data_IF_557244256204
#
_entry.id   IF_557244256204
#
_cell.length_a   1.000
_cell.length_b   1.000
_cell.length_c   1.000
_cell.angle_alpha   90.00
_cell.angle_beta   90.00
_cell.angle_gamma   90.00
#
_symmetry.space_group_name_H-M   'P 1'
#
loop_
_entity.id
_entity.type
_entity.pdbx_description
1 polymer ?
#
# COMPACT_ATOMS: atom_id res chain seq x y z
N UNK A 1 20.89 -39.38 -37.24
CA UNK A 1 20.82 -38.19 -36.95
C UNK A 1 22.09 -37.48 -36.43
N UNK A 2 22.59 -36.81 -37.31
CA UNK A 2 24.67 -36.93 -37.63
C UNK A 2 24.32 -35.28 -37.57
N UNK A 3 24.82 -34.28 -36.96
CA UNK A 3 24.74 -32.77 -37.70
C UNK A 3 25.78 -32.51 -38.93
N UNK A 4 25.32 -31.13 -39.56
CA UNK A 4 26.14 -31.20 -40.88
C UNK A 4 26.57 -29.66 -39.94
N UNK A 5 27.79 -29.51 -39.94
CA UNK A 5 28.40 -28.03 -39.28
C UNK A 5 28.83 -27.50 -40.81
N UNK A 6 28.44 -26.53 -41.12
CA UNK A 6 28.67 -25.92 -42.43
C UNK A 6 30.01 -24.74 -41.99
N UNK A 7 30.84 -24.62 -42.45
CA UNK A 7 32.06 -23.66 -41.76
C UNK A 7 31.81 -22.08 -42.89
N UNK A 8 31.20 -21.59 -41.97
CA UNK A 8 31.13 -20.26 -42.30
C UNK A 8 32.30 -19.13 -42.56
N UNK A 9 32.20 -19.13 -43.86
CA UNK A 9 33.85 -18.48 -44.79
C UNK A 9 33.72 -17.14 -44.21
N UNK A 10 35.09 -16.65 -43.84
CA UNK A 10 35.48 -15.39 -43.10
C UNK A 10 35.36 -14.54 -44.04
N UNK A 11 34.81 -13.35 -44.41
CA UNK A 11 34.18 -11.98 -45.66
C UNK A 11 35.54 -11.14 -45.17
N UNK A 12 37.18 -11.27 -46.03
CA UNK A 12 37.88 -10.34 -45.84
C UNK A 12 37.18 -8.78 -46.30
N UNK A 13 38.06 -7.89 -45.35
CA UNK A 13 37.67 -6.36 -45.28
C UNK A 13 37.74 -5.65 -46.51
N UNK A 14 37.45 -5.33 -47.47
CA UNK A 14 37.41 -4.35 -48.19
C UNK A 14 38.23 -2.55 -47.47
N UNK A 15 39.14 -2.90 -47.95
CA UNK A 15 40.08 -1.67 -47.92
C UNK A 15 39.59 -0.63 -49.13
N UNK A 16 38.98 0.24 -48.97
CA UNK A 16 38.71 1.11 -49.77
C UNK A 16 39.85 2.23 -50.12
N UNK A 17 40.45 1.74 -51.23
CA UNK A 17 41.57 2.43 -51.89
C UNK A 17 41.69 3.95 -52.31
N UNK A 18 42.58 4.45 -51.79
CA UNK A 18 43.01 5.80 -52.56
C UNK A 18 43.79 5.79 -53.52
N UNK A 19 42.35 6.44 -54.74
CA UNK A 19 42.57 6.25 -56.09
C UNK A 19 42.23 8.21 -56.08
N UNK A 20 44.28 8.65 -56.01
CA UNK A 20 44.56 9.54 -56.17
C UNK A 20 44.18 10.02 -57.98
N UNK A 21 43.68 10.51 -58.35
CA UNK A 21 43.42 11.35 -59.57
C UNK A 21 44.63 12.30 -59.98
N UNK A 22 45.71 11.76 -60.38
CA UNK A 22 47.05 12.42 -60.93
C UNK A 22 46.57 12.88 -62.14
N UNK A 23 46.06 14.08 -62.04
CA UNK A 23 46.06 14.93 -63.27
C UNK A 23 46.07 16.40 -62.71
N UNK A 24 46.65 17.16 -62.69
CA UNK A 24 46.51 18.61 -62.25
C UNK A 24 45.89 19.35 -63.94
N UNK A 25 44.27 19.35 -63.66
CA UNK A 25 44.04 20.41 -64.35
C UNK A 25 44.76 21.76 -64.28
N UNK A 26 45.40 22.11 -65.32
CA UNK A 26 46.19 23.27 -65.27
C UNK A 26 44.79 24.35 -65.36
N UNK A 27 44.44 25.00 -64.13
CA UNK A 27 43.78 26.44 -64.52
C UNK A 27 44.87 27.46 -64.54
N UNK A 28 43.66 28.17 -65.72
CA UNK A 28 44.33 28.94 -66.37
C UNK A 28 44.35 30.36 -65.16
N UNK A 29 45.72 30.96 -65.49
CA UNK A 29 46.27 32.43 -65.07
C UNK A 29 45.85 32.25 -63.56
N UNK A 30 47.35 32.00 -63.04
CA UNK A 30 47.28 32.46 -61.74
C UNK A 30 47.60 34.56 -61.34
N UNK A 31 46.00 34.52 -61.62
CA UNK A 31 46.07 36.47 -61.15
C UNK A 31 46.76 36.49 -59.81
N UNK A 32 47.78 37.00 -59.50
CA UNK A 32 48.67 37.14 -58.13
C UNK A 32 47.57 37.98 -57.09
N UNK A 33 46.72 37.25 -56.38
CA UNK A 33 45.81 37.99 -55.60
C UNK A 33 46.77 38.54 -54.17
N UNK A 34 46.96 40.02 -54.51
CA UNK A 34 47.30 41.11 -53.26
C UNK A 34 46.67 40.62 -51.55
N UNK A 35 47.03 39.74 -51.00
CA UNK A 35 46.88 39.68 -49.58
C UNK A 35 47.32 40.84 -48.63
N UNK A 36 46.55 41.76 -48.32
CA UNK A 36 46.56 42.48 -46.71
C UNK A 36 45.83 41.99 -45.98
N UNK A 37 46.27 42.13 -44.43
CA UNK A 37 46.43 41.59 -43.41
C UNK A 37 45.32 42.69 -42.83
N UNK A 38 44.68 43.09 -42.69
CA UNK A 38 44.38 44.15 -41.74
C UNK A 38 43.83 43.89 -39.96
N UNK A 39 44.45 44.10 -39.21
CA UNK A 39 44.15 44.80 -37.89
C UNK A 39 42.84 44.56 -37.06
N UNK A 40 42.38 43.97 -37.01
CA UNK A 40 40.56 43.35 -36.61
C UNK A 40 40.55 44.60 -34.51
N UNK A 41 39.63 45.83 -35.10
CA UNK A 41 39.50 46.53 -33.77
C UNK A 41 39.11 45.83 -33.17
N UNK A 42 38.41 46.72 -31.41
CA UNK A 42 37.63 45.54 -30.73
C UNK A 42 36.46 44.70 -30.80
N UNK A 43 36.15 44.42 -32.04
CA UNK A 43 35.42 43.84 -32.70
C UNK A 43 35.69 43.24 -33.66
N UNK A 44 35.68 41.79 -33.79
CA UNK A 44 36.42 41.32 -34.27
C UNK A 44 35.48 40.44 -35.16
N UNK A 45 35.22 39.67 -36.45
CA UNK A 45 34.12 39.25 -37.12
C UNK A 45 34.00 37.59 -36.23
N UNK A 46 32.81 37.70 -36.11
CA UNK A 46 32.35 35.68 -35.29
C UNK A 46 32.15 34.65 -36.01
N UNK A 47 32.43 33.79 -35.98
CA UNK A 47 31.98 32.43 -36.86
C UNK A 47 31.06 31.53 -35.92
N UNK A 48 29.85 31.95 -36.15
CA UNK A 48 29.28 31.24 -35.01
C UNK A 48 28.54 29.79 -35.43
N UNK A 49 29.03 28.61 -35.03
CA UNK A 49 28.14 27.25 -35.28
C UNK A 49 27.15 26.87 -34.44
N UNK A 50 26.50 26.39 -35.12
CA UNK A 50 25.07 25.70 -34.54
C UNK A 50 24.62 24.75 -34.51
N UNK A 51 25.52 23.84 -33.86
CA UNK A 51 25.16 22.29 -34.12
C UNK A 51 23.61 22.31 -33.75
N UNK A 52 22.89 21.15 -34.56
CA UNK A 52 21.54 20.76 -34.41
C UNK A 52 20.78 22.08 -34.18
N UNK A 53 20.75 23.50 -34.04
CA UNK A 53 19.78 24.31 -33.48
C UNK A 53 19.86 25.59 -35.17
N UNK A 54 18.77 25.75 -35.52
CA UNK A 54 18.26 26.51 -36.36
C UNK A 54 18.16 27.95 -35.17
N UNK A 55 18.98 29.42 -35.79
CA UNK A 55 19.14 30.26 -34.88
C UNK A 55 18.30 30.97 -35.94
N UNK A 56 16.97 31.88 -35.43
CA UNK A 56 16.06 33.38 -36.38
C UNK A 56 16.79 34.32 -36.94
N UNK A 57 16.79 34.57 -38.11
CA UNK A 57 17.36 35.95 -38.60
C UNK A 57 16.99 36.99 -37.76
N UNK A 58 16.11 37.28 -37.49
CA UNK A 58 15.27 38.01 -36.53
C UNK A 58 15.80 38.10 -34.78
N UNK A 59 16.85 37.51 -34.62
CA UNK A 59 17.34 37.65 -33.48
C UNK A 59 18.68 38.42 -33.12
N UNK A 60 18.39 39.43 -32.24
CA UNK A 60 20.27 40.18 -31.72
C UNK A 60 20.58 39.47 -31.12
N UNK A 61 21.87 38.85 -31.55
CA UNK A 61 22.94 38.45 -29.84
C UNK A 61 23.59 40.05 -29.56
N UNK A 62 23.82 40.21 -28.06
CA UNK A 62 24.23 41.39 -27.38
C UNK A 62 25.66 41.15 -26.90
N UNK A 63 26.74 41.37 -27.55
CA UNK A 63 27.72 41.06 -26.98
C UNK A 63 28.70 41.35 -25.61
N UNK A 64 29.06 40.31 -25.18
CA UNK A 64 29.45 41.06 -23.71
C UNK A 64 31.27 40.44 -23.85
N UNK A 65 32.01 41.27 -23.39
CA UNK A 65 33.36 41.03 -23.50
C UNK A 65 34.08 40.90 -21.80
N UNK A 66 34.88 39.55 -21.46
CA UNK A 66 35.20 39.72 -20.03
C UNK A 66 36.98 39.56 -20.24
N UNK A 67 37.72 39.76 -19.40
CA UNK A 67 39.26 39.70 -19.78
C UNK A 67 39.36 38.27 -18.92
N UNK A 68 40.73 37.46 -19.66
CA UNK A 68 40.81 36.19 -19.86
C UNK A 68 42.18 36.44 -18.76
N UNK A 69 41.89 35.73 -17.80
CA UNK A 69 42.75 35.16 -16.20
C UNK A 69 44.09 34.24 -17.18
N UNK A 70 45.66 35.11 -16.95
CA UNK A 70 46.85 34.01 -17.42
C UNK A 70 46.92 34.29 -19.05
N UNK A 71 46.90 35.56 -19.45
CA UNK A 71 47.47 35.80 -20.72
C UNK A 71 48.96 35.98 -20.96
N UNK A 72 49.63 35.61 -21.81
CA UNK A 72 50.97 36.31 -22.23
C UNK A 72 51.14 37.95 -22.42
N UNK A 73 52.13 37.91 -22.33
CA UNK A 73 52.99 39.69 -22.56
C UNK A 73 52.32 39.95 -24.01
N UNK A 74 52.56 38.94 -24.76
CA UNK A 74 52.63 39.37 -26.40
C UNK A 74 51.58 38.88 -27.33
N UNK A 75 49.99 38.82 -26.68
CA UNK A 75 49.15 38.83 -27.05
C UNK A 75 48.16 39.30 -27.95
N UNK A 76 47.29 39.05 -29.08
CA UNK A 76 46.06 39.61 -29.72
C UNK A 76 45.53 39.90 -28.52
N UNK A 77 44.61 41.58 -29.09
CA UNK A 77 43.42 41.71 -28.46
C UNK A 77 42.16 40.73 -28.03
N UNK A 78 42.31 39.65 -29.13
CA UNK A 78 41.53 38.53 -29.38
C UNK A 78 41.41 37.49 -28.26
N UNK A 79 42.64 37.16 -28.19
CA UNK A 79 43.51 36.47 -26.97
C UNK A 79 43.07 36.77 -25.78
N UNK A 80 43.24 38.07 -25.59
CA UNK A 80 43.29 38.76 -24.58
C UNK A 80 41.64 38.91 -23.71
N UNK A 81 40.70 38.85 -24.75
CA UNK A 81 39.32 39.16 -24.08
C UNK A 81 38.62 38.00 -24.82
N UNK A 82 37.90 37.24 -23.85
CA UNK A 82 36.64 36.32 -24.24
C UNK A 82 35.48 36.88 -24.54
N UNK A 83 35.05 36.57 -25.29
CA UNK A 83 33.62 37.85 -26.19
C UNK A 83 32.63 36.29 -26.04
N UNK A 84 31.39 36.95 -25.21
CA UNK A 84 30.29 36.06 -24.81
C UNK A 84 28.67 36.89 -25.90
N UNK A 85 28.40 36.15 -26.70
CA UNK A 85 27.32 36.94 -27.20
C UNK A 85 25.57 35.96 -26.55
N UNK A 86 24.83 36.98 -25.65
CA UNK A 86 23.56 36.15 -25.53
C UNK A 86 22.35 36.92 -25.98
N UNK A 87 21.38 36.15 -26.06
CA UNK A 87 20.42 37.26 -26.40
C UNK A 87 18.76 35.97 -25.76
N UNK A 88 17.70 37.14 -25.20
CA UNK A 88 16.86 36.46 -24.67
C UNK A 88 15.43 37.22 -25.67
N UNK A 89 15.58 37.19 -26.75
CA UNK A 89 14.74 37.96 -27.74
C UNK A 89 13.37 37.15 -27.92
N UNK A 90 14.18 35.70 -28.02
CA UNK A 90 12.77 34.51 -28.16
C UNK A 90 12.09 33.90 -27.33
N UNK A 91 10.92 34.14 -27.03
CA UNK A 91 9.91 33.89 -26.39
C UNK A 91 9.99 32.65 -25.58
N UNK A 92 10.72 31.66 -25.94
CA UNK A 92 10.69 30.16 -25.66
C UNK A 92 12.36 29.90 -25.25
N UNK A 93 13.22 30.36 -25.54
CA UNK A 93 14.61 30.27 -25.75
C UNK A 93 15.59 31.08 -25.68
N UNK A 94 16.90 31.06 -24.91
CA UNK A 94 17.50 31.97 -24.31
C UNK A 94 19.20 31.48 -25.25
N UNK A 95 19.36 32.20 -25.80
CA UNK A 95 20.51 31.81 -26.68
C UNK A 95 22.02 32.13 -26.28
N UNK A 96 23.10 31.44 -26.00
CA UNK A 96 24.24 31.80 -25.76
C UNK A 96 25.47 31.34 -26.51
N UNK A 97 25.96 31.95 -27.01
CA UNK A 97 27.18 31.99 -27.85
C UNK A 97 28.89 31.72 -27.00
N UNK A 98 29.23 31.08 -26.95
CA UNK A 98 30.45 31.08 -26.00
C UNK A 98 31.74 30.48 -27.02
N UNK A 99 33.23 31.15 -26.62
CA UNK A 99 34.08 30.23 -27.26
C UNK A 99 34.38 28.94 -26.63
N UNK A 100 34.97 28.31 -27.34
CA UNK A 100 35.08 26.87 -27.25
C UNK A 100 36.49 26.77 -26.08
N UNK A 101 35.65 26.38 -24.74
CA UNK A 101 36.95 26.10 -24.06
C UNK A 101 38.18 25.74 -23.49
N UNK A 102 38.92 26.25 -22.96
CA UNK A 102 40.61 26.16 -23.34
C UNK A 102 40.76 24.65 -22.93
N UNK A 103 40.70 23.46 -23.67
CA UNK A 103 41.06 22.19 -24.14
C UNK A 103 40.58 21.16 -25.01
N UNK A 104 39.41 21.63 -26.01
CA UNK A 104 39.55 21.32 -26.92
C UNK A 104 40.02 21.66 -28.38
N UNK A 105 40.15 20.40 -29.16
CA UNK A 105 41.09 20.35 -30.34
C UNK A 105 41.07 21.83 -31.33
N UNK A 106 40.19 22.75 -31.49
CA UNK A 106 39.69 23.80 -31.84
C UNK A 106 40.40 24.94 -30.77
N UNK A 107 40.86 24.46 -29.92
CA UNK A 107 41.68 25.51 -28.97
C UNK A 107 43.30 26.38 -29.24
N UNK A 108 43.54 25.67 -30.36
CA UNK A 108 44.89 25.84 -30.64
C UNK A 108 44.86 26.24 -32.46
N UNK A 109 43.66 26.34 -32.70
CA UNK A 109 43.40 26.88 -34.08
C UNK A 109 43.19 28.10 -33.80
N UNK A 110 43.50 29.01 -34.86
CA UNK A 110 43.29 30.46 -35.37
C UNK A 110 42.30 30.77 -36.22
N UNK A 111 41.09 31.17 -36.46
CA UNK A 111 40.18 31.62 -37.93
C UNK A 111 40.64 32.95 -38.12
N UNK A 112 40.26 32.61 -39.72
CA UNK A 112 40.56 34.04 -40.38
C UNK A 112 39.00 33.93 -41.24
N UNK A 113 38.43 35.51 -41.45
CA UNK A 113 37.72 35.56 -42.78
C UNK A 113 38.28 36.61 -43.50
N UNK A 114 38.53 35.87 -45.00
CA UNK A 114 38.56 36.38 -45.82
C UNK A 114 37.80 36.98 -46.59
N UNK A 115 37.78 38.03 -47.23
CA UNK A 115 36.92 39.03 -48.49
C UNK A 115 37.76 39.38 -49.63
N UNK A 116 37.31 38.52 -50.93
CA UNK A 116 37.82 38.72 -51.89
C UNK A 116 37.16 39.65 -53.04
N UNK A 117 37.22 40.80 -53.15
CA UNK A 117 36.89 41.31 -54.34
C UNK A 117 37.56 41.13 -55.69
N UNK A 118 36.91 39.96 -56.13
CA UNK A 118 36.70 39.83 -57.78
C UNK A 118 37.67 40.76 -58.68
N UNK A 119 37.03 42.12 -58.87
CA UNK A 119 37.09 42.81 -59.75
C UNK A 119 38.44 43.94 -59.43
N UNK A 120 39.24 44.14 -58.10
CA UNK A 120 40.27 44.80 -57.63
C UNK A 120 41.90 43.81 -57.50
N UNK A 121 41.13 42.14 -58.06
CA UNK A 121 42.34 40.85 -57.29
C UNK A 121 42.68 41.22 -55.90
N UNK A 122 42.42 42.12 -54.92
CA UNK A 122 42.53 41.92 -53.59
C UNK A 122 41.82 41.37 -52.56
N UNK A 123 42.54 40.81 -51.68
CA UNK A 123 41.83 39.63 -50.95
C UNK A 123 42.41 40.65 -49.55
N UNK A 124 41.31 40.72 -48.61
CA UNK A 124 41.45 41.35 -47.01
C UNK A 124 41.57 40.24 -46.36
N UNK A 125 42.11 39.91 -45.36
CA UNK A 125 42.33 39.06 -44.27
C UNK A 125 42.36 39.26 -43.28
N UNK A 126 41.31 38.97 -42.09
CA UNK A 126 40.79 39.57 -40.88
C UNK A 126 41.14 38.31 -39.70
N UNK A 127 41.24 38.16 -38.74
CA UNK A 127 41.35 37.68 -37.44
C UNK A 127 39.59 37.19 -37.12
N UNK A 128 39.34 36.00 -37.08
CA UNK A 128 38.32 35.93 -36.34
C UNK A 128 37.82 34.91 -35.18
N UNK A 129 36.75 35.02 -34.25
CA UNK A 129 36.21 34.53 -32.87
C UNK A 129 35.30 33.59 -33.22
N UNK A 130 35.75 31.85 -33.42
CA UNK A 130 35.13 30.73 -33.44
C UNK A 130 34.21 31.03 -31.91
N UNK A 131 32.73 30.59 -32.55
CA UNK A 131 32.28 30.49 -30.96
C UNK A 131 30.62 29.42 -31.75
N UNK A 132 30.36 28.83 -30.36
CA UNK A 132 29.34 27.62 -30.46
C UNK A 132 28.22 28.25 -29.75
N UNK A 133 26.98 28.50 -30.53
CA UNK A 133 25.84 29.12 -29.82
C UNK A 133 25.02 27.26 -29.47
N UNK A 134 24.48 27.78 -28.12
CA UNK A 134 23.69 26.98 -27.34
C UNK A 134 22.13 27.08 -26.82
N UNK A 135 21.40 26.67 -27.48
CA UNK A 135 19.94 27.05 -26.71
C UNK A 135 19.89 26.31 -25.35
N UNK A 136 19.07 27.36 -24.33
CA UNK A 136 18.47 26.52 -23.31
C UNK A 136 17.19 27.33 -23.23
N UNK A 137 16.23 26.30 -22.51
CA UNK A 137 15.00 26.14 -22.66
C UNK A 137 14.90 27.06 -21.21
N UNK A 138 14.00 28.23 -21.31
CA UNK A 138 13.62 28.81 -19.96
C UNK A 138 13.41 28.14 -18.77
N UNK A 139 12.11 27.20 -19.25
CA UNK A 139 11.70 26.73 -18.08
C UNK A 139 12.35 26.07 -17.29
N UNK A 140 13.21 25.69 -17.67
CA UNK A 140 13.93 24.50 -17.35
C UNK A 140 15.58 25.30 -16.42
N UNK A 141 15.97 26.88 -16.82
CA UNK A 141 16.45 27.67 -15.69
C UNK A 141 15.57 28.03 -14.45
N UNK A 142 14.41 27.98 -14.38
CA UNK A 142 13.70 28.73 -13.09
C UNK A 142 13.98 26.96 -12.19
N UNK A 143 13.73 26.09 -12.71
CA UNK A 143 13.96 24.78 -11.60
C UNK A 143 15.48 24.77 -10.95
N UNK A 144 16.95 24.97 -11.64
CA UNK A 144 17.51 25.16 -11.11
C UNK A 144 18.14 26.24 -10.43
N UNK A 145 17.24 27.27 -10.48
CA UNK A 145 17.79 28.52 -9.38
C UNK A 145 16.53 27.99 -7.98
N UNK A 146 15.78 27.57 -8.21
CA UNK A 146 15.03 27.10 -6.97
C UNK A 146 15.91 25.62 -6.16
N UNK A 147 16.98 25.16 -7.27
CA UNK A 147 18.05 23.89 -6.13
C UNK A 147 18.75 25.27 -5.76
N UNK A 148 19.29 26.16 -6.24
CA UNK A 148 20.26 27.22 -5.77
C UNK A 148 19.55 28.12 -4.36
N UNK A 149 18.36 28.27 -4.17
CA UNK A 149 17.94 29.61 -3.36
C UNK A 149 17.41 28.33 -2.10
N UNK A 150 17.70 26.86 -2.01
CA UNK A 150 17.58 26.54 -0.83
C UNK A 150 18.64 26.48 -0.01
N UNK A 151 18.28 26.37 0.98
CA UNK A 151 19.20 27.13 2.68
C UNK A 151 20.04 25.75 2.31
N UNK A 152 21.20 26.28 3.69
CA UNK A 152 22.65 25.32 3.48
C UNK A 152 22.24 24.36 4.56
N UNK A 153 21.24 24.81 5.79
CA UNK A 153 20.74 23.69 6.49
C UNK A 153 20.08 22.69 5.59
N UNK A 154 19.01 22.72 4.70
CA UNK A 154 18.18 22.31 3.84
C UNK A 154 18.53 21.12 2.94
N UNK A 155 19.76 22.03 2.73
CA UNK A 155 20.79 21.23 1.85
C UNK A 155 21.47 19.96 2.74
N UNK A 156 21.98 20.39 3.58
CA UNK A 156 22.57 19.26 4.46
C UNK A 156 21.76 18.26 5.28
N UNK A 157 20.68 18.57 5.76
CA UNK A 157 19.48 17.66 6.02
C UNK A 157 19.48 16.74 4.52
N UNK A 158 18.65 17.28 3.77
CA UNK A 158 19.01 15.92 2.11
C UNK A 158 19.88 15.17 2.02
N UNK A 159 21.48 15.93 2.07
CA UNK A 159 22.40 14.55 2.12
C UNK A 159 22.86 13.99 2.96
N UNK A 160 21.81 14.45 4.54
CA UNK A 160 21.75 13.54 5.55
C UNK A 160 20.72 12.22 5.17
N UNK A 161 20.02 12.54 4.73
CA UNK A 161 18.60 11.28 4.31
C UNK A 161 19.11 10.82 3.52
N UNK A 162 20.10 11.16 2.03
CA UNK A 162 20.14 10.64 1.30
C UNK A 162 21.33 9.47 1.82
N UNK A 163 22.63 9.98 2.21
CA UNK A 163 23.69 9.29 2.64
C UNK A 163 24.30 9.20 3.96
N UNK A 164 22.97 9.70 4.73
CA UNK A 164 23.56 9.61 6.29
C UNK A 164 23.13 8.26 7.11
N UNK A 165 23.96 7.41 7.99
CA UNK A 165 23.90 6.22 8.78
C UNK A 165 22.22 6.48 9.16
N UNK A 166 21.63 5.63 9.24
CA UNK A 166 20.20 5.04 10.28
C UNK A 166 20.33 5.75 11.75
N UNK A 167 21.44 6.14 11.74
CA UNK A 167 20.94 7.42 12.75
C UNK A 167 21.17 8.54 12.93
N UNK A 168 22.13 9.31 11.87
CA UNK A 168 21.64 10.92 11.28
C UNK A 168 20.20 10.92 10.51
N UNK A 169 19.60 9.77 9.79
CA UNK A 169 18.57 10.29 9.51
C UNK A 169 17.31 9.99 10.27
N UNK A 170 17.61 9.28 11.54
CA UNK A 170 16.80 9.06 12.71
C UNK A 170 17.04 10.43 13.26
N UNK A 171 18.20 11.15 13.97
CA UNK A 171 18.01 12.56 14.20
C UNK A 171 17.43 13.56 13.10
N UNK A 172 17.62 13.69 12.11
CA UNK A 172 17.32 14.75 11.16
C UNK A 172 15.52 14.52 11.04
N UNK A 173 15.02 13.01 10.71
CA UNK A 173 13.30 13.17 10.90
C UNK A 173 13.21 13.72 12.40
N UNK A 174 13.61 13.05 13.87
CA UNK A 174 13.11 13.57 15.14
C UNK A 174 13.12 15.09 14.80
N UNK A 175 14.20 15.77 14.10
CA UNK A 175 13.76 17.34 14.70
C UNK A 175 12.77 17.83 13.52
N UNK A 176 12.76 17.17 12.06
CA UNK A 176 11.46 17.70 11.71
C UNK A 176 10.25 17.37 12.36
N UNK A 177 10.05 16.20 12.84
CA UNK A 177 8.88 16.25 13.46
C UNK A 177 8.84 16.81 14.52
N UNK A 178 9.79 17.72 15.44
CA UNK A 178 9.73 18.47 16.70
C UNK A 178 9.70 19.85 15.88
N UNK A 179 10.41 19.84 14.82
CA UNK A 179 9.78 21.16 14.19
C UNK A 179 8.37 21.70 13.70
N UNK A 180 7.41 20.21 13.49
CA UNK A 180 6.37 20.28 12.79
C UNK A 180 5.09 20.31 13.87
N UNK A 181 5.46 20.09 15.39
CA UNK A 181 4.64 20.22 16.52
C UNK A 181 5.14 21.22 17.22
N UNK A 182 4.84 22.57 16.94
CA UNK A 182 5.02 23.97 17.85
C UNK A 182 4.85 23.53 19.26
N UNK A 183 3.61 23.23 19.52
CA UNK A 183 2.86 22.81 20.50
C UNK A 183 3.40 21.79 21.94
N UNK A 184 4.46 21.83 22.11
CA UNK A 184 5.11 20.56 23.02
C UNK A 184 4.71 21.95 24.62
N UNK A 185 4.84 23.28 24.38
CA UNK A 185 4.47 24.21 25.34
C UNK A 185 3.08 23.98 25.91
N UNK A 186 2.05 23.19 25.71
CA UNK A 186 0.76 23.22 25.35
C UNK A 186 0.23 21.82 26.41
N UNK A 187 1.31 21.44 26.79
CA UNK A 187 1.00 19.99 27.70
C UNK A 187 1.12 20.47 29.05
N UNK A 188 1.14 21.33 29.35
CA UNK A 188 1.24 22.05 30.80
C UNK A 188 -0.34 22.68 31.12
N UNK A 189 -0.56 21.88 31.87
CA UNK A 189 -2.15 21.85 32.77
C UNK A 189 -3.02 23.60 32.98
N UNK A 190 -3.89 23.50 32.06
CA UNK A 190 -4.69 24.66 32.68
C UNK A 190 -4.83 25.91 31.52
N UNK A 191 -4.27 26.03 30.82
CA UNK A 191 -5.08 26.94 29.37
C UNK A 191 -5.08 26.38 28.05
N UNK A 192 -6.07 27.04 27.28
CA UNK A 192 -6.68 26.52 26.07
C UNK A 192 -5.40 27.38 25.34
N UNK A 193 -5.23 26.28 24.31
CA UNK A 193 -4.03 25.79 23.09
C UNK A 193 -4.41 27.56 22.34
N UNK A 194 -4.36 28.58 21.92
CA UNK A 194 -4.29 29.60 21.20
C UNK A 194 -3.59 28.89 19.55
N UNK A 195 -4.72 28.57 19.02
CA UNK A 195 -4.51 28.15 17.12
C UNK A 195 -4.39 29.25 16.76
N UNK A 196 -2.85 29.07 16.14
CA UNK A 196 -2.97 30.48 14.69
C UNK A 196 -4.25 30.64 13.95
N UNK A 197 -4.78 31.76 13.84
CA UNK A 197 -5.67 32.00 12.68
C UNK A 197 -5.73 31.35 11.18
N UNK A 198 -4.75 31.32 10.93
CA UNK A 198 -4.43 30.61 9.68
C UNK A 198 -4.51 29.01 10.21
N UNK A 199 -4.02 28.40 11.01
CA UNK A 199 -4.35 26.90 11.45
C UNK A 199 -5.53 26.51 11.89
N UNK A 200 -6.27 27.50 12.52
CA UNK A 200 -7.70 27.53 12.80
C UNK A 200 -8.50 27.23 11.90
N UNK A 201 -8.34 27.97 10.72
CA UNK A 201 -9.31 28.06 8.97
C UNK A 201 -8.62 27.08 8.74
N UNK A 202 -7.69 26.40 8.45
CA UNK A 202 -7.66 24.77 8.10
C UNK A 202 -8.14 24.09 8.83
N UNK A 203 -8.20 24.18 10.11
CA UNK A 203 -8.99 22.96 10.89
C UNK A 203 -10.29 22.98 11.08
N UNK A 204 -10.81 24.31 10.55
CA UNK A 204 -12.12 24.73 10.05
C UNK A 204 -12.40 23.69 8.90
N UNK A 205 -11.32 24.06 7.89
CA UNK A 205 -11.93 23.48 6.14
C UNK A 205 -11.71 21.63 6.72
N UNK A 206 -11.10 21.39 7.84
CA UNK A 206 -10.92 19.86 7.84
C UNK A 206 -12.37 19.46 8.65
N UNK A 207 -12.57 19.94 9.60
CA UNK A 207 -14.30 19.86 10.67
C UNK A 207 -15.26 19.52 9.39
N UNK A 208 -15.02 20.21 8.64
CA UNK A 208 -16.43 20.30 7.26
C UNK A 208 -16.12 19.14 6.33
N UNK A 209 -14.83 18.91 5.91
CA UNK A 209 -14.53 17.73 5.37
C UNK A 209 -14.96 16.31 5.68
N UNK A 210 -14.54 16.50 7.11
CA UNK A 210 -14.45 15.80 7.85
C UNK A 210 -16.36 15.28 9.13
N UNK A 211 -17.00 15.76 8.78
CA UNK A 211 -18.61 15.49 8.84
C UNK A 211 -19.01 14.36 8.28
N UNK A 212 -18.57 14.24 7.19
CA UNK A 212 -19.28 12.72 6.30
C UNK A 212 -17.92 11.69 6.87
N UNK A 213 -16.64 11.45 7.68
CA UNK A 213 -16.76 10.85 8.64
C UNK A 213 -17.50 10.22 9.39
N UNK A 214 -17.45 8.71 9.48
CA UNK A 214 -18.12 7.69 10.85
C UNK A 214 -16.78 8.35 12.14
N UNK A 215 -17.67 8.51 13.47
CA UNK A 215 -17.23 8.82 14.33
C UNK A 215 -16.09 7.42 15.04
N UNK A 216 -15.33 7.78 15.77
CA UNK A 216 -14.76 6.61 15.81
C UNK A 216 -15.48 5.40 16.79
N UNK A 217 -16.65 5.67 17.32
CA UNK A 217 -17.55 4.94 17.94
C UNK A 217 -18.22 4.29 16.75
N UNK A 218 -18.97 4.86 16.24
CA UNK A 218 -19.81 4.37 14.33
C UNK A 218 -18.96 3.39 14.11
N UNK A 219 -17.48 3.53 13.78
CA UNK A 219 -16.54 3.28 12.64
C UNK A 219 -16.25 1.84 14.09
N UNK A 220 -16.09 2.03 15.41
CA UNK A 220 -16.21 0.77 16.00
C UNK A 220 -17.62 0.07 16.14
N UNK A 221 -18.30 0.24 16.31
CA UNK A 221 -20.10 -0.20 16.17
C UNK A 221 -20.00 -0.95 14.84
N UNK A 222 -20.11 -0.03 13.67
CA UNK A 222 -19.98 -1.23 12.44
C UNK A 222 -19.34 -2.06 11.90
N UNK A 223 -17.71 -2.36 13.02
CA UNK A 223 -16.77 -3.22 13.32
C UNK A 223 -17.06 -4.63 14.12
N UNK A 224 -17.76 -3.96 15.23
CA UNK A 224 -18.43 -4.78 15.69
C UNK A 224 -19.57 -5.27 15.88
N UNK A 225 -20.57 -4.54 14.92
CA UNK A 225 -21.76 -5.91 13.74
C UNK A 225 -21.38 -6.34 13.10
N UNK A 226 -20.13 -5.86 12.24
CA UNK A 226 -19.69 -7.17 11.18
C UNK A 226 -18.87 -8.29 11.84
N UNK A 227 -18.43 -8.50 13.11
CA UNK A 227 -18.08 -9.82 13.36
C UNK A 227 -19.01 -10.77 12.90
N UNK A 228 -18.48 -12.52 13.38
CA UNK A 228 -19.29 -13.23 13.31
C UNK A 228 -19.96 -14.05 13.92
N UNK A 229 -20.74 -12.92 14.86
CA UNK A 229 -21.70 -13.73 15.94
C UNK A 229 -23.27 -13.22 15.84
N UNK A 230 -24.30 -13.85 16.73
CA UNK A 230 -26.20 -13.43 16.92
C UNK A 230 -25.31 -12.07 17.67
N UNK A 231 -26.44 -11.32 17.08
CA UNK A 231 -26.89 -9.56 17.42
C UNK A 231 -27.29 -9.93 18.97
N UNK A 232 -26.47 -9.75 19.85
CA UNK A 232 -26.89 -9.75 21.35
C UNK A 232 -27.96 -8.15 21.48
N UNK A 233 -28.87 -8.55 22.27
CA UNK A 233 -29.92 -7.65 22.97
C UNK A 233 -28.80 -6.58 24.26
N UNK A 234 -28.68 -5.61 23.77
CA UNK A 234 -27.60 -4.83 24.76
C UNK A 234 -28.51 -4.40 26.08
N UNK A 235 -29.82 -3.89 25.73
CA UNK A 235 -30.79 -3.85 26.73
C UNK A 235 -31.20 -4.73 27.90
N UNK A 236 -30.93 -5.85 27.53
CA UNK A 236 -30.93 -7.22 28.40
C UNK A 236 -30.96 -6.72 29.72
N UNK A 237 -32.14 -6.87 30.85
CA UNK A 237 -31.90 -6.93 32.08
C UNK A 237 -31.59 -8.42 33.10
N UNK A 238 -32.01 -9.38 32.12
CA UNK A 238 -31.86 -10.69 32.48
C UNK A 238 -30.58 -11.75 31.60
N UNK A 239 -29.82 -12.40 31.79
CA UNK A 239 -29.16 -13.47 30.78
C UNK A 239 -30.06 -14.18 29.77
N UNK A 240 -30.88 -14.28 30.04
CA UNK A 240 -32.39 -14.91 29.11
C UNK A 240 -32.42 -14.25 28.17
N UNK A 241 -32.57 -12.92 28.26
CA UNK A 241 -32.98 -12.04 27.64
C UNK A 241 -31.58 -11.45 26.45
N UNK A 242 -30.68 -11.61 26.89
CA UNK A 242 -29.56 -11.22 25.64
C UNK A 242 -29.97 -12.06 24.61
N UNK A 243 -29.71 -13.31 24.42
CA UNK A 243 -29.73 -14.30 23.33
C UNK A 243 -31.46 -15.08 23.21
N UNK A 244 -32.30 -14.41 22.80
CA UNK A 244 -33.74 -14.54 22.50
C UNK A 244 -33.72 -16.48 21.39
N UNK A 245 -34.14 -17.26 21.73
CA UNK A 245 -34.64 -18.46 20.84
C UNK A 245 -35.02 -17.85 19.43
N UNK A 246 -35.78 -17.35 19.67
CA UNK A 246 -36.35 -16.47 18.24
C UNK A 246 -35.38 -15.69 17.28
N UNK A 247 -34.67 -15.10 17.57
CA UNK A 247 -33.00 -14.98 16.96
C UNK A 247 -32.28 -15.81 15.99
N UNK A 248 -32.08 -16.22 17.45
CA UNK A 248 -30.90 -17.79 16.73
C UNK A 248 -31.35 -18.17 16.04
N UNK A 249 -32.46 -18.85 16.24
CA UNK A 249 -33.34 -20.26 15.53
C UNK A 249 -34.22 -19.90 14.63
N UNK A 250 -35.20 -18.99 15.11
CA UNK A 250 -36.63 -18.64 14.29
C UNK A 250 -37.91 -19.47 14.56
N UNK A 251 -39.06 -18.81 15.15
CA UNK A 251 -40.52 -19.85 15.59
C UNK A 251 -40.65 -21.12 14.66
N UNK A 252 -40.73 -20.52 13.01
CA UNK A 252 -41.01 -21.61 12.12
C UNK A 252 -40.28 -22.62 12.38
N UNK A 253 -38.92 -22.55 12.04
CA UNK A 253 -37.68 -23.42 11.97
C UNK A 253 -38.20 -24.30 13.82
N UNK A 254 -38.14 -23.58 14.42
CA UNK A 254 -38.60 -24.02 16.40
C UNK A 254 -39.75 -25.09 16.17
N UNK A 255 -41.00 -24.84 15.68
CA UNK A 255 -42.02 -25.78 15.41
C UNK A 255 -41.69 -27.30 14.66
N UNK A 256 -40.80 -26.53 13.34
CA UNK A 256 -40.67 -28.08 12.48
C UNK A 256 -39.77 -28.77 13.02
N UNK A 257 -39.10 -28.80 13.99
CA UNK A 257 -37.43 -29.95 14.65
C UNK A 257 -38.32 -30.95 15.32
N UNK A 258 -38.03 -32.18 14.65
CA UNK A 258 -38.93 -33.15 15.31
C UNK A 258 -38.24 -33.44 16.41
N UNK A 259 -38.89 -34.09 17.69
CA UNK A 259 -38.22 -34.62 18.76
C UNK A 259 -38.78 -35.55 19.51
N UNK A 260 -40.39 -36.50 18.83
CA UNK A 260 -40.79 -37.21 19.47
C UNK A 260 -39.78 -38.29 19.76
N UNK A 261 -39.18 -39.13 18.48
CA UNK A 261 -38.10 -40.24 18.71
C UNK A 261 -37.24 -40.18 20.01
N UNK A 262 -36.87 -39.00 20.02
CA UNK A 262 -35.85 -38.38 21.07
C UNK A 262 -36.39 -38.50 22.64
N UNK A 263 -37.60 -37.85 22.46
CA UNK A 263 -38.17 -38.26 23.99
C UNK A 263 -38.90 -39.45 23.78
N UNK A 264 -39.13 -40.57 23.05
CA UNK A 264 -39.68 -41.68 23.03
C UNK A 264 -38.56 -42.88 23.60
N UNK A 265 -37.44 -42.83 22.76
CA UNK A 265 -36.26 -43.57 22.85
C UNK A 265 -35.23 -43.20 24.67
N UNK A 266 -35.54 -41.97 25.05
CA UNK A 266 -35.20 -41.66 26.52
C UNK A 266 -35.71 -42.16 27.40
N UNK A 267 -37.17 -41.99 26.79
CA UNK A 267 -38.35 -42.47 27.93
C UNK A 267 -38.15 -44.24 28.29
N UNK A 268 -37.54 -44.49 27.02
CA UNK A 268 -38.02 -46.18 26.51
C UNK A 268 -36.21 -46.72 27.01
N UNK A 269 -35.39 -45.98 28.13
CA UNK A 269 -34.06 -45.56 28.34
C UNK A 269 -32.98 -46.73 27.39
N UNK A 270 -33.33 -46.23 26.19
CA UNK A 270 -32.25 -46.46 25.18
C UNK A 270 -31.30 -45.58 25.15
N UNK A 271 -29.98 -45.95 24.49
CA UNK A 271 -29.18 -45.40 24.53
C UNK A 271 -29.33 -44.45 22.82
N UNK A 272 -29.56 -43.13 22.74
CA UNK A 272 -29.56 -42.59 21.48
C UNK A 272 -27.89 -42.78 20.87
N UNK A 273 -28.04 -42.95 20.02
CA UNK A 273 -26.51 -42.70 19.22
C UNK A 273 -26.22 -41.44 18.41
N UNK A 274 -25.90 -40.54 19.78
CA UNK A 274 -25.76 -39.12 19.76
C UNK A 274 -24.17 -38.94 19.13
N UNK A 275 -23.40 -38.27 18.12
CA UNK A 275 -22.39 -38.26 17.68
C UNK A 275 -21.59 -36.67 18.58
N UNK A 276 -22.77 -35.89 19.15
CA UNK A 276 -21.90 -35.18 20.18
C UNK A 276 -21.99 -35.68 21.77
N UNK A 277 -20.62 -35.38 22.31
CA UNK A 277 -20.35 -35.51 24.27
C UNK A 277 -21.67 -34.77 24.63
N UNK A 278 -21.35 -33.67 24.37
CA UNK A 278 -22.17 -32.60 24.91
C UNK A 278 -23.57 -32.60 25.00
N UNK A 279 -24.23 -33.35 23.81
CA UNK A 279 -25.54 -33.52 23.67
C UNK A 279 -26.12 -34.75 24.16
N UNK A 280 -25.95 -36.18 24.23
CA UNK A 280 -25.36 -37.08 25.17
C UNK A 280 -25.45 -36.37 26.64
N UNK A 281 -24.48 -35.75 27.04
CA UNK A 281 -24.46 -35.46 28.71
C UNK A 281 -25.88 -34.83 28.80
N UNK A 282 -26.45 -33.84 28.12
CA UNK A 282 -27.54 -33.24 28.72
C UNK A 282 -28.66 -33.37 28.05
N UNK A 283 -29.09 -34.62 27.47
CA UNK A 283 -30.08 -35.08 27.27
C UNK A 283 -30.96 -35.67 28.44
N UNK A 284 -31.03 -36.40 29.05
CA UNK A 284 -31.56 -36.93 30.71
C UNK A 284 -31.88 -35.83 31.25
N UNK A 285 -31.24 -34.72 31.47
CA UNK A 285 -31.94 -33.11 32.00
C UNK A 285 -32.30 -32.35 31.44
N UNK A 286 -32.94 -32.48 30.22
CA UNK A 286 -33.35 -31.63 29.12
C UNK A 286 -35.16 -32.52 28.62
N UNK A 287 -35.44 -33.64 29.31
CA UNK A 287 -36.31 -33.92 28.62
C UNK A 287 -37.87 -33.68 28.73
N UNK A 288 -37.85 -33.03 30.22
CA UNK A 288 -39.19 -32.32 30.64
C UNK A 288 -39.12 -31.43 29.65
N UNK A 289 -38.33 -30.24 29.34
CA UNK A 289 -38.28 -28.81 28.42
C UNK A 289 -37.95 -29.18 26.66
N UNK A 290 -39.65 -29.37 26.55
CA UNK A 290 -39.36 -29.45 24.97
C UNK A 290 -38.54 -28.51 24.12
N UNK A 291 -38.69 -27.44 24.61
CA UNK A 291 -37.83 -25.98 24.02
C UNK A 291 -36.57 -26.51 24.05
N UNK A 292 -35.63 -26.47 25.18
CA UNK A 292 -34.54 -26.99 25.16
C UNK A 292 -34.31 -28.39 24.44
N UNK A 293 -34.96 -29.29 24.25
CA UNK A 293 -34.54 -30.72 24.01
C UNK A 293 -34.24 -30.51 22.17
N UNK A 294 -35.93 -29.64 21.58
CA UNK A 294 -35.64 -28.67 19.99
C UNK A 294 -34.13 -28.36 19.74
N UNK A 295 -33.37 -26.70 21.09
CA UNK A 295 -32.43 -26.31 21.15
C UNK A 295 -30.96 -27.56 20.69
N UNK A 296 -31.27 -28.41 21.46
CA UNK A 296 -30.07 -29.54 22.05
C UNK A 296 -30.68 -30.45 20.31
N UNK A 297 -31.14 -30.37 19.97
CA UNK A 297 -31.56 -31.41 18.07
C UNK A 297 -30.88 -30.22 17.10
N UNK A 298 -31.21 -28.87 17.45
CA UNK A 298 -31.03 -28.03 15.96
C UNK A 298 -29.33 -27.77 16.40
N UNK A 299 -28.74 -28.19 17.56
CA UNK A 299 -27.43 -28.03 18.03
C UNK A 299 -26.28 -29.26 17.09
N UNK A 300 -27.02 -30.19 17.55
CA UNK A 300 -26.13 -31.66 16.83
C UNK A 300 -26.97 -31.33 14.97
N UNK A 301 -27.77 -30.65 14.98
CA UNK A 301 -27.91 -30.45 13.04
C UNK A 301 -26.99 -29.63 12.15
N UNK A 302 -26.58 -28.38 13.54
CA UNK A 302 -25.41 -27.75 13.02
C UNK A 302 -24.10 -28.06 13.16
N UNK A 303 -23.57 -28.87 14.01
CA UNK A 303 -22.30 -29.68 14.47
C UNK A 303 -22.07 -30.61 12.95
N UNK A 304 -23.14 -31.26 12.46
CA UNK A 304 -23.17 -32.69 11.40
C UNK A 304 -23.03 -31.73 10.10
N UNK A 305 -24.09 -30.71 9.75
CA UNK A 305 -23.84 -29.58 8.92
C UNK A 305 -22.29 -29.07 8.96
N UNK A 306 -21.73 -28.67 9.77
CA UNK A 306 -20.60 -28.21 9.73
C UNK A 306 -19.35 -29.98 9.39
N UNK A 307 -19.38 -30.31 10.32
CA UNK A 307 -18.53 -31.89 9.77
C UNK A 307 -19.08 -32.51 8.32
N UNK A 308 -20.26 -32.07 7.28
CA UNK A 308 -20.20 -32.93 6.29
C UNK A 308 -19.93 -31.85 5.47
N UNK A 309 -19.02 -30.86 5.52
CA UNK A 309 -18.44 -29.64 4.74
C UNK A 309 -17.41 -30.64 4.32
N UNK A 310 -17.14 -30.64 2.78
CA UNK A 310 -15.95 -30.93 1.80
C UNK A 310 -15.17 -29.95 1.85
N UNK A 311 -13.90 -30.16 2.27
CA UNK A 311 -12.69 -28.82 2.22
C UNK A 311 -12.51 -29.39 0.07
N UNK A 312 -12.82 -28.09 -0.34
CA UNK A 312 -12.21 -27.73 -2.09
C UNK A 312 -11.64 -26.63 -2.75
N UNK A 313 -10.29 -26.83 -2.80
CA UNK A 313 -9.66 -26.01 -3.24
C UNK A 313 -9.47 -24.84 -2.11
N UNK A 314 -9.59 -25.30 -0.60
CA UNK A 314 -9.57 -23.88 0.44
C UNK A 314 -10.58 -23.75 0.83
N UNK A 315 -11.96 -23.86 0.21
CA UNK A 315 -13.23 -23.22 0.53
C UNK A 315 -13.76 -24.64 1.34
N UNK A 316 -15.00 -24.46 2.21
CA UNK A 316 -15.33 -25.73 2.78
C UNK A 316 -16.78 -25.05 1.41
N UNK A 317 -17.57 -26.58 0.99
CA UNK A 317 -18.63 -26.87 0.40
C UNK A 317 -19.77 -27.32 1.29
N UNK A 318 -20.66 -27.08 0.92
CA UNK A 318 -22.02 -27.70 1.43
C UNK A 318 -21.92 -29.19 0.06
N UNK A 319 -22.02 -30.12 0.95
CA UNK A 319 -22.68 -31.84 -0.15
C UNK A 319 -23.15 -31.63 -1.40
N UNK A 320 -23.99 -32.10 -2.10
CA UNK A 320 -25.14 -31.91 -2.93
C UNK A 320 -26.12 -32.19 -1.72
N UNK A 321 -27.57 -31.37 -2.43
CA UNK A 321 -28.80 -31.51 -1.41
C UNK A 321 -28.92 -32.84 -1.76
N UNK A 322 -29.05 -33.81 -2.27
CA UNK A 322 -29.56 -35.59 -2.72
C UNK A 322 -28.28 -36.43 -1.26
N UNK A 323 -27.04 -35.57 -1.43
CA UNK A 323 -26.49 -36.41 -0.06
C UNK A 323 -26.64 -35.90 1.09
N UNK A 324 -27.00 -34.50 1.17
CA UNK A 324 -27.29 -33.87 2.51
C UNK A 324 -28.62 -34.66 3.51
N UNK A 325 -29.46 -35.02 2.35
CA UNK A 325 -30.98 -35.86 2.74
C UNK A 325 -30.79 -36.96 3.30
N UNK A 326 -29.39 -38.09 2.59
CA UNK A 326 -28.84 -38.82 3.10
C UNK A 326 -28.17 -38.99 4.33
N UNK A 327 -27.47 -37.92 4.95
CA UNK A 327 -27.19 -37.87 6.02
C UNK A 327 -27.75 -37.09 7.13
N UNK A 328 -28.82 -36.29 6.71
CA UNK A 328 -29.61 -35.84 7.63
C UNK A 328 -31.45 -36.98 7.56
N UNK A 329 -31.30 -37.69 6.66
CA UNK A 329 -32.49 -38.70 7.23
C UNK A 329 -33.68 -37.73 7.86
N UNK A 330 -34.36 -37.90 8.94
CA UNK A 330 -35.27 -37.21 9.75
C UNK A 330 -35.32 -35.64 9.68
N UNK A 331 -34.91 -34.97 8.96
CA UNK A 331 -35.00 -33.26 8.96
C UNK A 331 -36.02 -33.05 8.19
N UNK A 332 -36.63 -32.37 8.71
CA UNK A 332 -37.43 -31.52 7.75
C UNK A 332 -36.59 -30.10 6.72
N UNK A 333 -36.91 -30.53 5.50
CA UNK A 333 -36.29 -29.46 4.44
C UNK A 333 -36.19 -27.88 4.65
N UNK A 334 -37.68 -27.89 5.28
CA UNK A 334 -37.64 -26.01 5.81
C UNK A 334 -36.46 -25.57 6.84
N UNK A 335 -36.11 -26.64 7.94
CA UNK A 335 -34.73 -26.67 8.77
C UNK A 335 -33.53 -26.25 7.97
N UNK A 336 -33.50 -27.28 6.81
CA UNK A 336 -32.18 -27.22 5.97
C UNK A 336 -31.99 -26.18 5.57
N UNK A 337 -33.29 -25.76 4.93
CA UNK A 337 -33.06 -24.62 4.05
C UNK A 337 -32.65 -23.19 4.81
N UNK A 338 -33.34 -22.91 5.92
CA UNK A 338 -32.76 -22.21 6.78
C UNK A 338 -31.90 -21.71 7.29
N UNK A 339 -31.03 -23.05 7.80
CA UNK A 339 -29.63 -22.97 7.91
C UNK A 339 -28.86 -22.71 6.84
N UNK A 340 -29.45 -23.09 5.53
CA UNK A 340 -28.47 -22.67 4.12
C UNK A 340 -28.58 -21.12 3.99
N UNK A 341 -29.65 -20.30 4.12
CA UNK A 341 -29.96 -19.29 4.23
C UNK A 341 -28.84 -18.22 5.08
N UNK A 342 -29.29 -18.88 6.43
CA UNK A 342 -28.54 -18.15 7.20
C UNK A 342 -26.97 -18.18 7.74
N UNK A 343 -26.37 -19.67 7.64
CA UNK A 343 -25.12 -19.42 7.60
C UNK A 343 -24.28 -20.23 6.24
N UNK A 344 -24.81 -19.64 4.83
CA UNK A 344 -23.81 -20.16 3.92
C UNK A 344 -23.98 -19.55 2.87
N UNK A 345 -23.25 -19.16 1.99
CA UNK A 345 -23.11 -17.83 0.87
C UNK A 345 -23.09 -18.66 -0.22
N UNK A 346 -23.62 -18.86 -1.32
CA UNK A 346 -24.07 -19.90 -2.41
C UNK A 346 -24.16 -20.96 -2.55
N UNK A 347 -24.16 -21.92 -1.48
CA UNK A 347 -23.48 -23.35 -1.03
C UNK A 347 -22.08 -23.41 -0.89
N UNK A 348 -21.56 -22.06 -0.20
CA UNK A 348 -20.12 -21.84 0.25
C UNK A 348 -20.08 -22.00 1.87
N UNK A 349 -18.84 -22.13 2.69
CA UNK A 349 -18.85 -21.78 3.92
C UNK A 349 -17.79 -20.90 4.22
N UNK A 350 -17.98 -19.86 3.95
CA UNK A 350 -16.49 -19.39 4.44
C UNK A 350 -15.85 -19.57 5.71
N UNK A 351 -14.77 -18.67 6.13
CA UNK A 351 -14.46 -18.35 7.34
C UNK A 351 -15.30 -17.93 8.73
N UNK A 352 -16.06 -16.86 7.61
CA UNK A 352 -16.55 -15.98 8.59
C UNK A 352 -18.07 -16.90 8.89
N UNK A 353 -18.40 -17.65 8.05
CA UNK A 353 -20.05 -18.61 8.70
C UNK A 353 -19.42 -19.56 9.40
N UNK A 354 -18.18 -20.47 9.34
CA UNK A 354 -17.86 -21.59 10.44
C UNK A 354 -17.82 -20.75 11.75
N UNK A 355 -16.93 -19.50 11.79
CA UNK A 355 -17.27 -18.76 12.99
C UNK A 355 -18.73 -18.23 13.46
N UNK A 356 -19.60 -18.12 12.45
CA UNK A 356 -21.10 -18.07 12.96
C UNK A 356 -21.61 -18.82 13.08
N UNK A 357 -21.63 -19.94 12.57
CA UNK A 357 -21.69 -21.34 13.45
C UNK A 357 -21.66 -21.50 14.82
N UNK A 358 -20.22 -21.48 15.23
CA UNK A 358 -19.40 -22.12 16.38
C UNK A 358 -20.35 -20.99 17.23
N UNK A 359 -20.51 -19.37 17.28
CA UNK A 359 -21.02 -18.39 18.05
C UNK A 359 -22.01 -18.64 18.41
N UNK A 360 -23.01 -19.15 17.24
CA UNK A 360 -24.16 -19.66 17.40
C UNK A 360 -24.57 -20.72 18.42
N UNK A 361 -23.51 -21.85 18.45
CA UNK A 361 -23.63 -23.07 19.23
C UNK A 361 -23.47 -22.59 21.00
N UNK A 362 -22.50 -21.90 20.60
CA UNK A 362 -22.11 -21.22 21.90
C UNK A 362 -22.89 -20.36 22.91
N UNK A 363 -23.86 -19.80 22.26
CA UNK A 363 -24.99 -19.21 22.58
C UNK A 363 -26.31 -19.81 22.98
N UNK A 364 -26.45 -20.71 21.67
CA UNK A 364 -27.38 -21.76 22.30
C UNK A 364 -27.09 -22.92 23.63
N UNK A 365 -25.60 -22.97 23.57
CA UNK A 365 -24.97 -23.79 24.80
C UNK A 365 -25.32 -22.96 26.11
N UNK A 366 -25.81 -21.82 25.64
CA UNK A 366 -26.01 -20.78 27.34
C UNK A 366 -27.22 -21.21 27.83
N UNK A 367 -28.19 -21.11 26.48
CA UNK A 367 -29.39 -21.36 26.66
C UNK A 367 -29.99 -22.83 27.70
N UNK A 368 -29.49 -23.68 26.87
CA UNK A 368 -29.21 -24.91 27.42
C UNK A 368 -29.14 -25.24 28.60
N UNK A 369 -28.07 -24.85 29.26
CA UNK A 369 -27.49 -25.32 30.49
C UNK A 369 -27.36 -24.02 31.69
N UNK A 370 -28.98 -23.41 31.50
CA UNK A 370 -29.13 -22.47 32.57
C UNK A 370 -28.20 -21.07 32.43
N UNK A 371 -27.43 -20.69 31.59
CA UNK A 371 -26.40 -19.61 31.27
C UNK A 371 -24.29 -19.88 32.04
N UNK A 372 -24.55 -21.16 32.33
CA UNK A 372 -23.30 -22.01 33.15
C UNK A 372 -22.73 -23.32 32.14
N UNK A 373 -22.39 -23.10 31.24
CA UNK A 373 -21.88 -24.01 30.15
C UNK A 373 -20.29 -24.64 30.27
N UNK A 374 -20.38 -25.82 31.15
CA UNK A 374 -18.82 -26.74 30.73
C UNK A 374 -18.34 -26.55 29.15
N UNK A 375 -17.66 -25.92 28.58
CA UNK A 375 -16.96 -25.72 27.61
C UNK A 375 -16.14 -26.74 27.36
N UNK A 376 -16.03 -28.04 27.55
CA UNK A 376 -14.69 -29.25 27.17
C UNK A 376 -15.99 -30.15 26.33
N UNK A 377 -17.45 -30.42 26.74
CA UNK A 377 -17.52 -31.45 25.76
C UNK A 377 -17.80 -30.82 24.26
N UNK A 378 -18.02 -29.56 24.40
CA UNK A 378 -18.21 -28.69 23.30
C UNK A 378 -17.22 -28.34 22.43
N UNK A 379 -15.55 -28.20 23.21
CA UNK A 379 -14.50 -28.13 22.68
C UNK A 379 -14.53 -29.81 22.03
N UNK A 380 -14.25 -30.28 22.71
CA UNK A 380 -14.24 -31.87 21.67
C UNK A 380 -14.71 -31.74 20.44
N UNK A 381 -16.19 -32.14 20.59
CA UNK A 381 -16.88 -32.28 19.42
C UNK A 381 -17.11 -30.61 18.64
N UNK A 382 -16.42 -29.93 18.33
CA UNK A 382 -16.19 -28.94 17.73
C UNK A 382 -14.14 -28.84 17.13
N UNK A 383 -13.88 -30.00 18.14
CA UNK A 383 -12.67 -30.11 17.42
C UNK A 383 -11.15 -28.78 17.50
N UNK A 384 -11.58 -28.11 18.54
CA UNK A 384 -11.42 -26.75 18.90
C UNK A 384 -10.11 -26.94 19.86
N UNK A 385 -9.24 -25.83 19.73
CA UNK A 385 -8.40 -26.12 21.23
C UNK A 385 -9.30 -24.95 22.68
N UNK A 386 -8.70 -25.27 23.61
CA UNK A 386 -9.28 -24.48 24.80
C UNK A 386 -9.23 -23.09 24.45
N UNK A 387 -8.51 -22.28 24.30
CA UNK A 387 -7.75 -20.74 23.75
C UNK A 387 -8.76 -20.48 21.98
N UNK A 388 -9.25 -21.03 21.62
CA UNK A 388 -10.46 -20.93 20.33
C UNK A 388 -11.57 -21.05 21.21
N UNK A 389 -12.21 -22.19 21.74
CA UNK A 389 -13.51 -22.08 22.60
C UNK A 389 -13.73 -21.27 23.72
N UNK A 390 -12.59 -20.82 24.31
CA UNK A 390 -12.44 -19.55 25.42
C UNK A 390 -12.99 -18.36 24.73
N UNK A 391 -12.28 -18.05 23.16
CA UNK A 391 -12.51 -16.78 22.38
C UNK A 391 -13.96 -16.63 21.66
N UNK A 392 -14.48 -17.70 21.22
CA UNK A 392 -15.73 -18.28 21.04
C UNK A 392 -17.01 -17.71 21.82
N UNK A 393 -16.22 -18.11 23.13
CA UNK A 393 -17.01 -17.12 24.75
C UNK A 393 -17.64 -16.14 24.39
N UNK A 394 -15.98 -15.63 24.79
CA UNK A 394 -15.91 -13.91 24.65
C UNK A 394 -16.63 -13.15 23.60
N UNK A 395 -16.72 -13.45 22.54
CA UNK A 395 -16.93 -13.19 21.37
C UNK A 395 -18.78 -12.62 21.77
N UNK A 396 -19.37 -13.91 22.26
CA UNK A 396 -20.58 -13.56 23.01
C UNK A 396 -20.84 -12.98 24.28
N UNK A 397 -19.74 -12.16 24.59
CA UNK A 397 -20.15 -11.67 25.93
C UNK A 397 -19.82 -12.57 27.54
N UNK A 398 -19.68 -13.77 27.31
CA UNK A 398 -19.90 -14.85 28.59
C UNK A 398 -18.52 -14.56 29.06
N UNK A 399 -18.16 -14.64 30.46
CA UNK A 399 -17.20 -14.69 31.31
C UNK A 399 -16.49 -15.75 31.56
N UNK A 400 -15.38 -16.63 31.20
CA UNK A 400 -14.98 -17.73 31.74
C UNK A 400 -14.48 -18.01 32.33
N UNK A 401 -14.65 -18.64 33.41
CA UNK A 401 -14.26 -18.77 34.57
C UNK A 401 -13.28 -20.44 34.92
N UNK A 402 -12.33 -20.32 35.81
CA UNK A 402 -12.00 -21.75 35.66
C UNK A 402 -12.67 -22.93 36.86
N UNK A 403 -13.07 -24.14 36.25
CA UNK A 403 -13.87 -25.24 37.17
C UNK A 403 -13.36 -24.60 39.19
N UNK A 404 -14.77 -24.38 39.94
CA UNK A 404 -14.62 -24.26 40.90
C UNK A 404 -13.93 -25.87 42.09
N UNK A 405 -13.49 -25.28 42.90
CA UNK A 405 -12.86 -26.64 43.79
C UNK A 405 -14.05 -27.47 44.07
N UNK A 406 -15.19 -26.82 44.31
CA UNK A 406 -16.22 -27.75 44.82
C UNK A 406 -16.35 -28.40 43.48
N UNK A 407 -16.77 -27.82 42.66
CA UNK A 407 -16.97 -28.86 41.28
C UNK A 407 -16.12 -29.82 40.98
N UNK A 408 -14.67 -29.22 41.16
CA UNK A 408 -14.01 -30.59 40.53
C UNK A 408 -13.19 -31.36 42.10
N UNK A 409 -13.83 -31.47 42.82
CA UNK A 409 -14.26 -32.53 43.83
C UNK A 409 -15.36 -33.09 43.46
N UNK A 410 -16.54 -32.70 42.98
CA UNK A 410 -17.26 -33.75 42.67
C UNK A 410 -17.14 -34.29 41.44
N UNK A 411 -16.61 -34.20 40.72
CA UNK A 411 -16.03 -34.44 39.47
C UNK A 411 -15.24 -35.71 39.67
N UNK A 412 -14.11 -35.53 40.54
CA UNK A 412 -12.86 -36.39 40.85
C UNK A 412 -12.29 -36.11 39.98
N UNK A 413 -11.38 -34.90 39.49
CA UNK A 413 -10.51 -34.20 38.91
C UNK A 413 -9.36 -34.16 39.56
N UNK A 414 -8.34 -34.11 39.04
CA UNK A 414 -7.01 -33.38 39.01
C UNK A 414 -6.82 -32.40 38.85
N UNK A 415 -5.81 -31.60 39.22
CA UNK A 415 -5.51 -30.38 39.40
C UNK A 415 -5.08 -29.86 37.78
N UNK A 416 -4.45 -31.03 37.26
CA UNK A 416 -4.48 -30.66 35.57
C UNK A 416 -5.46 -31.06 34.84
N UNK A 417 -6.22 -31.77 35.00
CA UNK A 417 -7.62 -32.05 34.19
C UNK A 417 -8.70 -30.91 34.76
N UNK A 418 -8.88 -30.19 35.70
CA UNK A 418 -9.30 -29.36 36.16
C UNK A 418 -8.95 -27.68 35.56
N UNK A 419 -6.92 -27.90 35.01
CA UNK A 419 -7.08 -26.31 34.08
C UNK A 419 -7.97 -26.75 32.60
N UNK A 420 -7.89 -27.92 32.08
CA UNK A 420 -8.56 -28.11 30.69
C UNK A 420 -10.00 -27.68 30.99
N UNK A 421 -10.83 -28.01 32.08
CA UNK A 421 -12.37 -27.76 32.12
C UNK A 421 -12.15 -26.15 32.58
N UNK A 422 -12.71 -25.35 31.69
CA UNK A 422 -13.52 -24.02 31.86
C UNK A 422 -14.80 -24.09 31.63
N UNK A 423 -15.67 -23.22 32.11
CA UNK A 423 -16.97 -22.81 32.62
C UNK A 423 -17.50 -21.55 32.32
N UNK A 424 -17.71 -21.13 30.72
CA UNK A 424 -18.36 -19.88 30.58
C UNK A 424 -19.45 -19.60 31.15
N UNK A 425 -19.89 -18.36 31.88
CA UNK A 425 -21.02 -18.01 32.19
C UNK A 425 -21.40 -16.67 32.01
N UNK A 426 -22.52 -16.40 31.17
CA UNK A 426 -23.51 -15.25 30.52
C UNK A 426 -23.65 -14.27 31.86
N UNK A 427 -23.03 -13.13 32.28
CA UNK A 427 -23.49 -12.42 32.80
C UNK A 427 -23.92 -11.06 32.62
N UNK A 428 -24.51 -10.70 33.14
CA UNK A 428 -24.47 -8.58 32.93
C UNK A 428 -23.90 -7.78 33.94
N UNK A 429 -23.29 -7.04 33.67
CA UNK A 429 -22.91 -6.21 31.84
C UNK A 429 -22.12 -7.34 30.80
N UNK A 430 -22.61 -7.34 29.95
CA UNK A 430 -21.73 -8.08 28.69
C UNK A 430 -20.75 -7.12 28.76
N UNK A 431 -19.21 -8.30 28.58
CA UNK A 431 -18.45 -7.92 28.04
C UNK A 431 -17.55 -8.28 27.24
N UNK A 432 -17.98 -7.08 25.77
CA UNK A 432 -17.25 -8.02 24.56
C UNK A 432 -15.66 -7.39 24.22
N UNK A 433 -14.69 -8.65 23.82
CA UNK A 433 -13.63 -8.05 23.68
C UNK A 433 -13.55 -6.80 22.56
N UNK A 434 -12.51 -5.98 23.48
CA UNK A 434 -12.02 -4.37 22.82
C UNK A 434 -11.25 -5.03 21.80
N UNK A 435 -11.69 -4.01 20.06
CA UNK A 435 -10.81 -4.10 18.72
C UNK A 435 -9.43 -3.70 19.47
N UNK A 436 -8.39 -4.25 19.43
CA UNK A 436 -7.23 -3.56 19.93
C UNK A 436 -6.65 -2.67 18.49
N UNK A 437 -6.64 -1.64 18.38
CA UNK A 437 -6.77 -0.97 17.59
C UNK A 437 -5.28 -0.53 18.07
N UNK A 438 -4.12 -1.24 17.06
CA UNK A 438 -2.94 -1.39 17.00
C UNK A 438 -2.42 -0.26 17.94
N UNK A 439 -1.60 -0.49 19.06
CA UNK A 439 -1.06 0.66 19.90
C UNK A 439 0.23 1.11 19.17
N UNK A 440 0.07 2.52 18.62
CA UNK A 440 0.99 3.46 17.89
C UNK A 440 2.36 3.48 18.74
N UNK A 441 3.60 2.49 18.69
CA UNK A 441 4.60 2.20 19.05
C UNK A 441 5.45 3.75 18.38
#
# INVERSE_FOLDING_TARGET
>A
MSGNVEKVKKRKRRTDGSSKPSKRVAIEDDKQIRVSFSETGTWAPVIASTPGLAVPTSIHLKPYTKARKNVPSKSSSIIAKELILHSSEHPKLDYTAHEEESGGTDSLLKHYVGVYDPETGKMEVMEARKMVIRGSVRAQQVAAEDELSRDMRERRDILGQTFGTKKAKKAITSNTENAISPNKSARNKNNPAKFDPATAAILSGISETTKGMATRDELAQRAEDAKPRPKPNRDATQPQDVYTTDDLIGKDVMKAIPVKVWQDTVKANKELPVLSRFAAGRLRGVIMNVEKLKILRYMVLLMRVLGSTRLTRGVRMLPKRDELKQFLEDIPETVLESIKRKFTDAGTITSFQVDLIRTHLCALACIVDNFEVQTFDLMEDLKLDTKEMSQYFSEIGAKIVVLGESERRKQGLDKASAAQRRVAKLKIPLEFPKASFGRRK
#
